data_IF_393199410935
#
_entry.id   IF_393199410935
#
_cell.length_a   1.000
_cell.length_b   1.000
_cell.length_c   1.000
_cell.angle_alpha   90.00
_cell.angle_beta   90.00
_cell.angle_gamma   90.00
#
_symmetry.space_group_name_H-M   'P 1'
#
loop_
_entity.id
_entity.type
_entity.pdbx_description
1 polymer ?
#
# COMPACT_ATOMS: atom_id res chain seq x y z
N UNK A 1 -23.98 -21.28 -17.09
CA UNK A 1 -23.24 -19.84 -18.07
C UNK A 1 -21.95 -19.86 -17.24
N UNK A 2 -21.22 -19.95 -17.77
CA UNK A 2 -19.70 -19.23 -17.05
C UNK A 2 -19.79 -18.00 -16.94
N UNK A 3 -19.26 -17.21 -16.06
CA UNK A 3 -19.55 -16.52 -15.50
C UNK A 3 -17.92 -15.76 -16.42
N UNK A 4 -18.46 -14.61 -17.31
CA UNK A 4 -17.37 -13.95 -17.93
C UNK A 4 -16.48 -12.77 -16.83
N UNK A 5 -15.10 -13.33 -16.50
CA UNK A 5 -14.19 -12.41 -16.03
C UNK A 5 -13.90 -11.38 -16.89
N UNK A 6 -13.99 -10.07 -15.77
CA UNK A 6 -13.86 -8.74 -16.56
C UNK A 6 -12.72 -8.60 -16.16
N UNK A 7 -11.53 -8.77 -17.08
CA UNK A 7 -10.22 -8.42 -16.77
C UNK A 7 -9.94 -7.05 -17.03
N UNK A 8 -9.48 -6.20 -15.96
CA UNK A 8 -8.83 -4.98 -15.41
C UNK A 8 -7.69 -4.92 -16.21
N UNK A 9 -6.70 -4.42 -17.15
CA UNK A 9 -5.73 -4.20 -17.44
C UNK A 9 -4.86 -2.99 -16.59
N UNK A 10 -4.28 -3.77 -15.86
CA UNK A 10 -3.04 -2.69 -14.95
C UNK A 10 -1.70 -3.23 -15.76
N UNK A 11 -0.58 -2.48 -15.78
CA UNK A 11 0.80 -3.04 -15.94
C UNK A 11 1.38 -3.79 -15.04
N UNK A 12 1.84 -5.35 -15.64
CA UNK A 12 2.55 -6.31 -14.87
C UNK A 12 3.43 -5.91 -14.54
N UNK A 13 3.83 -5.77 -13.29
CA UNK A 13 5.48 -5.92 -12.78
C UNK A 13 5.54 -7.14 -12.08
N UNK A 14 6.71 -8.15 -12.40
CA UNK A 14 6.68 -9.46 -12.15
C UNK A 14 6.45 -9.66 -10.52
N UNK A 15 6.72 -8.65 -9.58
CA UNK A 15 6.15 -8.74 -8.07
C UNK A 15 4.65 -8.50 -7.47
N UNK A 16 4.38 -9.65 -7.16
CA UNK A 16 3.03 -9.76 -6.78
C UNK A 16 1.93 -9.14 -6.94
N UNK A 17 0.50 -9.83 -7.54
CA UNK A 17 -0.45 -8.98 -7.37
C UNK A 17 -1.39 -9.42 -6.55
N UNK A 18 -2.03 -8.48 -5.68
CA UNK A 18 -3.07 -8.42 -4.87
C UNK A 18 -4.65 -7.90 -5.59
N UNK A 19 -5.16 -8.61 -6.19
CA UNK A 19 -6.81 -9.05 -6.53
C UNK A 19 -7.69 -8.73 -5.55
N UNK A 20 -8.40 -7.60 -5.38
CA UNK A 20 -10.01 -7.46 -4.81
C UNK A 20 -10.77 -7.67 -5.60
N UNK A 21 -11.66 -8.63 -5.39
CA UNK A 21 -12.38 -9.17 -6.10
C UNK A 21 -13.71 -8.83 -5.49
N UNK A 22 -15.02 -8.48 -6.02
CA UNK A 22 -16.26 -7.58 -5.56
C UNK A 22 -17.35 -9.60 -5.82
N UNK A 23 -17.43 -9.17 -4.43
CA UNK A 23 -18.78 -10.14 -4.25
C UNK A 23 -20.05 -9.48 -4.36
N UNK A 24 -20.56 -10.34 -5.73
CA UNK A 24 -22.13 -9.84 -6.07
C UNK A 24 -22.93 -10.73 -5.61
N UNK A 25 -23.41 -10.74 -4.28
CA UNK A 25 -24.59 -10.70 -3.47
C UNK A 25 -25.91 -10.21 -4.08
N UNK A 26 -26.45 -11.01 -4.84
CA UNK A 26 -27.77 -10.69 -5.26
C UNK A 26 -29.32 -10.75 -4.20
N UNK A 27 -29.89 -9.75 -3.88
CA UNK A 27 -29.88 -7.99 -4.32
C UNK A 27 -29.19 -7.62 -2.67
N UNK A 28 -28.18 -7.50 -2.58
CA UNK A 28 -27.37 -6.94 -1.58
C UNK A 28 -26.60 -5.66 -2.05
N UNK A 29 -26.04 -4.06 -0.77
CA UNK A 29 -25.21 -3.30 -1.11
C UNK A 29 -24.16 -4.35 -1.17
N UNK A 30 -23.22 -3.94 -1.88
CA UNK A 30 -21.85 -4.43 -1.84
C UNK A 30 -20.70 -4.09 -0.61
N UNK A 31 -20.90 -4.49 0.21
CA UNK A 31 -20.35 -4.25 1.34
C UNK A 31 -19.25 -4.46 2.13
N UNK A 32 -18.57 -4.63 0.81
CA UNK A 32 -16.94 -4.36 0.41
C UNK A 32 -16.07 -5.67 -0.57
N UNK A 33 -14.92 -6.02 -1.16
CA UNK A 33 -14.12 -6.52 -1.36
C UNK A 33 -13.47 -7.69 -0.82
N UNK A 34 -13.51 -9.06 -1.04
CA UNK A 34 -12.63 -10.54 -0.78
C UNK A 34 -10.90 -9.92 -1.27
N UNK A 35 -10.38 -10.03 -0.47
CA UNK A 35 -9.21 -10.13 -0.96
C UNK A 35 -8.37 -11.82 -1.47
N UNK A 36 -7.49 -11.34 -2.64
CA UNK A 36 -7.06 -12.53 -3.04
C UNK A 36 -5.67 -12.30 -3.23
N UNK A 37 -4.83 -13.18 -2.97
CA UNK A 37 -3.24 -13.00 -3.31
C UNK A 37 -2.43 -14.04 -4.16
N UNK A 38 -1.72 -13.97 -4.82
CA UNK A 38 -0.98 -14.97 -5.76
C UNK A 38 0.08 -14.46 -6.11
N UNK A 39 1.40 -15.15 -6.46
CA UNK A 39 2.84 -15.00 -6.53
C UNK A 39 3.92 -15.22 -5.83
N UNK A 40 4.74 -14.68 -5.71
CA UNK A 40 5.99 -14.70 -5.06
C UNK A 40 5.47 -14.56 -3.49
N UNK A 41 6.07 -14.99 -1.95
CA UNK A 41 5.83 -15.32 -0.89
C UNK A 41 6.63 -15.07 0.16
N UNK A 42 8.04 -15.08 -0.45
CA UNK A 42 8.95 -15.68 0.32
C UNK A 42 9.56 -14.56 1.50
N UNK A 43 8.69 -13.45 1.65
CA UNK A 43 8.56 -12.69 2.96
C UNK A 43 7.45 -12.76 3.47
N UNK A 44 6.57 -13.52 3.79
CA UNK A 44 5.16 -13.03 4.02
C UNK A 44 4.12 -12.34 2.99
N UNK A 45 4.53 -11.73 1.82
CA UNK A 45 3.52 -11.12 1.44
C UNK A 45 2.18 -11.10 0.64
N UNK A 46 2.12 -12.47 0.50
CA UNK A 46 0.95 -13.22 -0.09
C UNK A 46 -0.01 -13.33 1.18
N UNK A 47 0.11 -12.78 2.52
CA UNK A 47 -0.64 -12.59 3.70
C UNK A 47 -1.21 -13.93 3.81
N UNK A 48 -1.36 -15.04 3.22
CA UNK A 48 -1.87 -16.86 4.04
C UNK A 48 -1.54 -17.35 5.08
N UNK A 49 -1.07 -16.38 5.98
CA UNK A 49 -0.37 -16.64 7.27
C UNK A 49 0.74 -18.15 6.56
N UNK A 50 1.44 -18.12 5.97
CA UNK A 50 2.43 -18.90 5.12
C UNK A 50 3.74 -18.15 5.08
N UNK A 51 4.79 -18.55 6.08
CA UNK A 51 6.22 -17.71 6.12
C UNK A 51 7.15 -19.20 5.68
N UNK A 52 8.29 -18.29 4.92
CA UNK A 52 9.27 -19.12 4.86
C UNK A 52 9.66 -18.75 3.03
N UNK A 53 10.71 -19.74 2.96
CA UNK A 53 11.57 -19.39 2.01
C UNK A 53 10.64 -20.26 0.42
N UNK A 54 10.46 -20.02 -0.23
CA UNK A 54 9.59 -20.76 -1.58
C UNK A 54 7.70 -21.07 -1.71
N UNK A 55 7.25 -19.38 -0.98
CA UNK A 55 5.90 -20.23 -0.78
C UNK A 55 5.16 -19.11 -1.85
N UNK A 56 5.46 -19.26 -2.56
CA UNK A 56 4.88 -18.58 -4.11
C UNK A 56 3.90 -19.60 -4.66
N UNK A 57 2.66 -19.10 -4.90
CA UNK A 57 1.59 -19.45 -5.06
C UNK A 57 1.02 -19.31 -6.27
N UNK A 58 0.82 -20.61 -7.31
CA UNK A 58 0.60 -19.76 -8.94
C UNK A 58 -1.25 -19.30 -8.93
N UNK A 59 -2.05 -19.39 -8.23
CA UNK A 59 -3.63 -19.21 -8.59
C UNK A 59 -3.72 -18.49 -7.16
N UNK A 60 -5.02 -17.81 -7.60
CA UNK A 60 -5.75 -16.99 -6.47
C UNK A 60 -6.04 -17.51 -5.09
N UNK A 61 -5.15 -17.47 -4.10
CA UNK A 61 -6.14 -17.65 -2.62
C UNK A 61 -6.50 -16.53 -1.60
N UNK A 62 -7.46 -17.16 -0.92
CA UNK A 62 -8.31 -15.91 -0.66
C UNK A 62 -7.74 -15.73 0.64
N UNK A 63 -7.29 -13.95 1.34
CA UNK A 63 -6.69 -13.88 2.58
C UNK A 63 -7.62 -13.56 3.71
N UNK A 64 -7.87 -13.92 4.64
CA UNK A 64 -9.15 -13.77 5.65
C UNK A 64 -10.20 -14.09 4.89
N UNK A 65 -11.24 -14.48 5.67
CA UNK A 65 -12.85 -15.03 5.84
C UNK A 65 -13.57 -13.50 5.78
N UNK A 66 -13.63 -12.48 5.43
CA UNK A 66 -14.01 -12.06 5.68
C UNK A 66 -14.16 -10.71 4.63
N UNK A 67 -14.78 -9.89 3.93
CA UNK A 67 -15.28 -9.36 3.35
C UNK A 67 -14.33 -7.89 3.73
N UNK A 68 -14.66 -6.86 2.79
CA UNK A 68 -14.85 -4.68 3.74
C UNK A 68 -13.32 -4.39 3.21
N UNK A 69 -12.53 -5.33 1.99
CA UNK A 69 -11.69 -4.17 1.70
C UNK A 69 -11.60 -3.25 1.07
N UNK A 70 -11.14 -1.68 1.13
CA UNK A 70 -11.76 -0.69 0.39
C UNK A 70 -10.76 -0.05 -0.64
N UNK A 71 -9.65 -0.58 -0.12
CA UNK A 71 -8.25 0.06 -0.93
C UNK A 71 -7.25 -0.69 -0.87
N UNK A 72 -6.39 -1.10 -1.22
CA UNK A 72 -5.06 -2.05 -1.69
C UNK A 72 -3.87 -1.41 -2.12
N UNK A 73 -2.45 -2.08 -1.95
CA UNK A 73 -1.98 -1.76 -2.57
C UNK A 73 -0.12 -2.41 -2.58
N UNK A 74 0.65 -3.11 -3.34
CA UNK A 74 1.62 -4.20 -3.00
C UNK A 74 2.73 -4.16 -3.64
N UNK A 75 4.21 -3.95 -3.15
CA UNK A 75 5.31 -4.01 -3.84
C UNK A 75 5.87 -5.39 -2.86
N UNK A 76 6.83 -5.03 -2.10
CA UNK A 76 7.54 -5.68 -1.55
C UNK A 76 7.17 -6.41 0.07
N UNK A 77 5.67 -5.10 -0.14
CA UNK A 77 4.87 -5.10 1.13
C UNK A 77 4.05 -5.10 0.72
N UNK A 78 2.50 -5.53 1.84
CA UNK A 78 1.48 -5.45 1.11
C UNK A 78 0.79 -4.86 2.23
N UNK A 79 -0.57 -3.98 2.05
CA UNK A 79 -1.07 -3.19 2.49
C UNK A 79 -2.89 -3.15 2.13
N UNK A 80 -3.59 -2.55 3.27
CA UNK A 80 -5.09 -2.64 2.84
C UNK A 80 -5.64 -1.79 3.73
N UNK A 81 -6.70 -0.90 3.19
CA UNK A 81 -7.40 -0.63 4.27
C UNK A 81 -8.47 -1.18 4.20
N UNK A 82 -9.39 -1.62 5.83
CA UNK A 82 -10.40 -2.46 5.82
C UNK A 82 -11.19 -1.60 7.01
N UNK A 83 -12.60 -0.89 6.97
CA UNK A 83 -13.33 -0.13 7.61
C UNK A 83 -12.92 0.70 8.04
N UNK A 84 -11.90 1.37 7.84
CA UNK A 84 -10.80 2.74 7.90
C UNK A 84 -9.59 2.16 8.65
N UNK A 85 -9.55 1.15 9.49
CA UNK A 85 -7.97 0.47 9.49
C UNK A 85 -7.09 0.29 8.48
N UNK A 86 -5.93 0.60 8.98
CA UNK A 86 -4.17 0.46 7.71
C UNK A 86 -3.70 -1.12 8.30
N UNK A 87 -3.76 -2.57 7.53
CA UNK A 87 -3.26 -3.33 7.48
C UNK A 87 -1.84 -3.47 6.96
N UNK A 88 -0.88 -4.09 7.14
CA UNK A 88 0.58 -4.23 5.90
C UNK A 88 0.93 -5.73 6.82
N UNK A 89 1.75 -6.31 5.94
CA UNK A 89 1.96 -7.66 5.92
C UNK A 89 3.34 -7.98 4.58
N UNK A 90 4.36 -8.57 4.82
CA UNK A 90 5.06 -9.04 3.84
C UNK A 90 6.80 -8.19 4.38
N UNK A 91 7.59 -8.06 3.47
CA UNK A 91 8.42 -7.52 3.46
C UNK A 91 8.66 -6.37 4.76
N UNK A 92 9.67 -6.31 5.82
CA UNK A 92 9.82 -4.93 6.81
C UNK A 92 11.24 -4.61 7.10
N UNK A 93 11.52 -4.94 6.00
CA UNK A 93 13.55 -4.49 6.39
C UNK A 93 13.36 -2.99 6.74
N UNK A 94 12.65 -2.40 6.22
CA UNK A 94 13.06 -0.18 6.67
C UNK A 94 11.95 0.02 7.12
N UNK A 95 11.55 -0.64 8.13
CA UNK A 95 10.38 -0.45 8.97
C UNK A 95 8.81 -0.19 7.78
N UNK A 96 8.75 -1.03 6.57
CA UNK A 96 7.72 -1.07 5.31
C UNK A 96 6.42 -0.92 6.38
N UNK A 97 6.70 -2.01 7.33
CA UNK A 97 5.14 -1.90 7.93
C UNK A 97 4.53 -1.26 9.04
N UNK A 98 4.87 -0.64 9.19
CA UNK A 98 4.79 0.50 10.34
C UNK A 98 3.87 0.09 11.78
N UNK A 99 4.81 -1.27 11.78
CA UNK A 99 4.49 -1.76 13.14
C UNK A 99 5.77 -1.64 14.43
N UNK A 100 6.08 -0.50 14.29
CA UNK A 100 7.20 -0.03 15.01
C UNK A 100 8.61 -0.82 15.61
N UNK A 101 8.45 -1.84 14.46
CA UNK A 101 9.74 -2.85 14.46
C UNK A 101 10.18 -3.15 13.22
N UNK A 102 11.80 -4.31 12.91
CA UNK A 102 11.79 -4.81 11.56
C UNK A 102 10.96 -6.06 11.51
N UNK A 103 10.32 -6.84 11.64
CA UNK A 103 9.79 -7.95 11.75
C UNK A 103 8.84 -8.45 10.77
N UNK A 104 9.25 -8.81 9.60
CA UNK A 104 8.54 -9.29 8.50
C UNK A 104 6.90 -10.27 9.15
N UNK A 105 6.14 -9.90 8.19
CA UNK A 105 4.35 -10.53 8.54
C UNK A 105 4.17 -11.05 7.37
N UNK A 106 3.56 -12.48 7.57
CA UNK A 106 3.05 -13.33 6.40
C UNK A 106 1.23 -13.60 6.77
N UNK A 107 0.76 -12.66 7.89
CA UNK A 107 -0.53 -12.26 7.39
C UNK A 107 -0.95 -10.49 8.11
N UNK A 108 -2.03 -10.17 7.29
CA UNK A 108 -2.29 -8.68 7.91
C UNK A 108 -2.37 -8.39 9.20
N UNK A 109 -1.45 -7.29 9.88
CA UNK A 109 -1.79 -7.22 11.03
C UNK A 109 -2.18 -5.32 11.26
N UNK A 110 -3.00 -5.27 11.63
CA UNK A 110 -3.61 -3.78 11.95
C UNK A 110 -2.57 -2.98 12.35
N UNK A 111 -1.94 -1.47 11.89
CA UNK A 111 -1.02 -0.55 11.85
C UNK A 111 -2.10 0.72 12.80
N UNK A 112 -1.50 0.55 13.93
CA UNK A 112 -1.67 1.11 15.03
C UNK A 112 -2.98 0.87 15.53
N UNK A 113 -3.91 1.62 15.99
CA UNK A 113 -5.47 1.67 16.65
C UNK A 113 -6.03 2.60 15.61
N UNK A 114 -5.67 3.20 14.82
CA UNK A 114 -6.60 4.40 14.29
C UNK A 114 -7.61 3.49 12.95
N UNK A 115 -8.69 4.35 12.64
CA UNK A 115 -9.57 3.90 11.98
C UNK A 115 -9.99 4.65 11.16
N UNK A 116 -9.50 5.85 10.42
CA UNK A 116 -10.19 6.64 9.75
C UNK A 116 -8.79 6.90 8.43
N UNK A 117 -8.49 5.57 7.95
CA UNK A 117 -7.60 5.73 6.89
C UNK A 117 -8.39 5.80 5.94
N UNK A 118 -8.05 6.04 4.60
CA UNK A 118 -8.90 6.53 3.47
C UNK A 118 -8.05 5.60 2.38
N UNK A 119 -6.19 5.85 1.57
CA UNK A 119 -5.94 5.41 1.00
C UNK A 119 -4.66 4.94 1.69
N UNK A 120 -3.46 3.97 0.70
CA UNK A 120 -2.53 3.75 0.71
C UNK A 120 -2.09 3.19 -0.50
N UNK A 121 -0.89 3.69 -0.78
CA UNK A 121 0.20 2.94 -2.03
C UNK A 121 1.63 3.22 -1.63
N UNK A 122 1.89 1.86 -2.02
CA UNK A 122 3.42 1.10 -1.79
C UNK A 122 4.22 1.64 -2.68
N UNK A 123 5.43 2.58 -2.30
CA UNK A 123 6.79 2.58 -2.99
C UNK A 123 7.19 1.30 -3.77
N UNK A 124 8.06 1.45 -4.33
CA UNK A 124 9.13 0.18 -4.84
C UNK A 124 10.16 -0.43 -3.84
N UNK A 125 10.45 0.72 -3.51
CA UNK A 125 11.32 0.48 -2.11
C UNK A 125 11.26 0.58 -0.52
N UNK A 126 10.65 -0.09 -0.55
CA UNK A 126 9.80 -0.35 1.27
C UNK A 126 9.22 0.79 1.85
N UNK A 127 8.89 1.72 1.18
CA UNK A 127 8.22 3.03 1.73
C UNK A 127 7.07 2.95 1.30
N UNK A 128 6.11 3.45 2.09
CA UNK A 128 4.65 3.74 1.66
C UNK A 128 3.75 4.83 2.21
N UNK A 129 3.33 5.52 1.51
CA UNK A 129 2.88 6.85 1.73
C UNK A 129 0.66 6.06 2.17
N UNK A 130 0.06 7.43 3.00
CA UNK A 130 -1.58 6.83 2.99
C UNK A 130 -1.94 8.30 3.08
N UNK A 131 -3.52 8.42 2.85
CA UNK A 131 -4.13 9.73 3.27
C UNK A 131 -5.00 9.37 4.14
N UNK A 132 -5.61 10.20 5.49
CA UNK A 132 -6.77 9.91 6.07
C UNK A 132 -7.86 10.10 6.12
N UNK A 133 -9.45 10.11 6.24
CA UNK A 133 -10.52 10.65 5.99
C UNK A 133 -10.65 12.32 6.19
N UNK A 134 -9.39 12.60 7.41
CA UNK A 134 -9.68 13.89 7.66
C UNK A 134 -8.29 15.02 6.46
N UNK A 135 -7.84 14.24 5.15
CA UNK A 135 -7.03 14.40 4.31
C UNK A 135 -5.63 14.92 4.90
N UNK A 136 -5.26 14.42 6.01
CA UNK A 136 -3.90 14.28 6.34
C UNK A 136 -3.34 13.55 5.41
N UNK A 137 -1.64 13.60 5.24
CA UNK A 137 -0.52 12.67 4.55
C UNK A 137 0.01 11.96 5.30
N UNK A 138 0.41 11.08 5.45
CA UNK A 138 1.10 9.94 6.13
C UNK A 138 2.25 9.53 5.28
N UNK A 139 3.16 9.10 5.69
CA UNK A 139 4.41 8.26 5.13
C UNK A 139 5.66 7.42 6.05
N UNK A 140 6.11 6.16 5.46
CA UNK A 140 7.07 5.43 6.44
C UNK A 140 7.56 4.76 5.39
N UNK A 141 8.53 3.71 6.13
CA UNK A 141 9.69 2.54 5.81
C UNK A 141 11.17 3.66 5.01
N UNK A 142 10.89 2.96 4.30
CA UNK A 142 12.88 3.27 3.88
C UNK A 142 12.77 4.85 3.09
N UNK A 143 13.47 5.49 3.43
CA UNK A 143 14.03 6.94 3.47
C UNK A 143 15.15 7.40 2.90
N UNK A 144 16.40 6.72 3.76
CA UNK A 144 17.42 6.86 3.60
C UNK A 144 18.29 6.72 2.00
N UNK A 145 17.47 5.50 1.44
CA UNK A 145 18.15 4.95 -0.06
C UNK A 145 17.11 5.45 -0.67
N UNK A 146 16.05 6.09 -0.62
CA UNK A 146 14.66 6.92 -1.51
C UNK A 146 15.18 8.00 -1.35
N UNK A 147 16.25 9.03 -0.96
CA UNK A 147 16.58 9.95 -1.15
C UNK A 147 15.36 11.04 -0.68
N UNK A 148 14.54 10.58 0.63
CA UNK A 148 13.48 11.65 1.04
C UNK A 148 12.05 11.28 0.40
N UNK A 149 11.86 10.64 0.23
CA UNK A 149 10.76 10.08 -0.69
C UNK A 149 9.40 9.85 0.57
N UNK A 150 10.03 9.89 1.61
CA UNK A 150 8.54 9.78 2.68
C UNK A 150 7.74 11.45 3.00
N UNK A 151 9.34 12.41 2.90
CA UNK A 151 8.68 13.83 2.49
C UNK A 151 8.72 13.97 3.79
N UNK A 152 9.05 13.75 4.75
CA UNK A 152 8.83 14.75 6.26
C UNK A 152 10.24 15.51 6.68
N UNK A 153 10.76 16.10 5.44
CA UNK A 153 11.86 16.61 5.55
C UNK A 153 13.19 15.89 6.07
N UNK A 154 13.21 14.75 5.91
CA UNK A 154 14.60 13.90 6.67
C UNK A 154 15.08 12.93 5.56
N UNK A 155 16.06 12.08 6.17
CA UNK A 155 16.33 10.76 4.93
C UNK A 155 16.44 9.81 6.30
N UNK A 156 15.68 9.97 7.17
CA UNK A 156 15.63 8.70 8.24
C UNK A 156 14.72 7.85 7.99
N UNK A 157 15.00 6.71 8.10
CA UNK A 157 13.93 5.40 8.42
C UNK A 157 12.99 5.95 9.16
N UNK A 158 11.62 5.41 8.51
CA UNK A 158 10.25 5.47 9.69
C UNK A 158 9.87 4.09 9.98
N UNK A 159 9.94 3.27 10.82
CA UNK A 159 8.83 1.86 11.35
C UNK A 159 7.47 2.20 11.84
N UNK A 160 7.34 3.79 12.06
CA UNK A 160 5.72 4.09 12.27
C UNK A 160 5.33 4.78 11.75
N UNK A 161 3.71 5.68 10.80
CA UNK A 161 3.72 6.55 10.13
C UNK A 161 3.95 7.36 10.79
N UNK A 162 4.28 8.64 9.77
CA UNK A 162 4.70 10.05 10.20
C UNK A 162 4.03 10.83 9.34
N UNK A 163 3.15 12.24 10.00
CA UNK A 163 2.57 13.13 9.41
C UNK A 163 3.34 13.87 8.21
N UNK A 164 2.85 14.16 7.41
CA UNK A 164 3.52 14.88 6.30
C UNK A 164 3.26 16.58 6.11
N UNK A 165 3.67 17.35 6.74
CA UNK A 165 3.29 18.71 7.21
C UNK A 165 2.09 18.59 8.00
N UNK A 166 1.30 19.65 7.62
CA UNK A 166 0.31 20.00 8.73
C UNK A 166 -0.99 20.32 8.01
N UNK A 167 -0.91 20.20 6.22
CA UNK A 167 -2.38 20.07 5.49
C UNK A 167 -3.21 19.05 5.81
N UNK A 168 -4.32 19.49 5.40
CA UNK A 168 -5.67 18.96 5.87
C UNK A 168 -6.24 18.38 4.44
N UNK A 169 -5.97 19.00 2.76
CA UNK A 169 -6.36 18.86 1.79
C UNK A 169 -5.96 18.14 0.61
N UNK A 170 -5.23 16.86 1.51
CA UNK A 170 -4.91 15.72 0.52
C UNK A 170 -5.31 14.95 0.08
N UNK A 171 -6.02 14.51 -1.02
CA UNK A 171 -7.16 13.75 -2.24
C UNK A 171 -6.51 12.27 -2.58
N UNK A 172 -5.27 12.15 -3.36
CA UNK A 172 -4.63 11.35 -3.67
C UNK A 172 -3.24 11.39 -3.53
N UNK A 173 -2.80 10.08 -3.34
CA UNK A 173 -1.26 9.99 -3.29
C UNK A 173 -0.52 9.00 -4.19
N UNK A 174 0.79 8.64 -4.81
CA UNK A 174 0.98 7.86 -5.82
C UNK A 174 2.13 7.42 -4.90
N UNK A 175 3.10 6.75 -4.70
CA UNK A 175 4.24 6.33 -4.43
C UNK A 175 5.10 5.72 -5.64
N UNK A 176 6.28 6.38 -6.21
CA UNK A 176 7.05 5.67 -7.26
C UNK A 176 8.29 4.78 -6.97
N UNK A 177 9.12 4.78 -7.43
CA UNK A 177 10.34 4.22 -6.61
C UNK A 177 11.03 4.45 -6.17
N UNK A 178 11.11 5.94 -6.02
CA UNK A 178 12.33 6.60 -5.04
C UNK A 178 11.21 8.37 -5.08
N UNK A 179 10.69 8.23 -5.47
CA UNK A 179 9.60 9.74 -5.59
C UNK A 179 8.02 9.61 -5.29
N UNK A 180 7.85 11.06 -4.37
CA UNK A 180 6.00 10.41 -4.63
C UNK A 180 5.48 11.81 -5.60
N UNK A 181 3.82 11.62 -5.74
CA UNK A 181 3.27 12.18 -6.70
C UNK A 181 1.93 12.38 -5.41
N UNK A 182 1.52 13.79 -5.43
CA UNK A 182 0.35 13.64 -4.38
C UNK A 182 -0.72 15.23 -5.48
N UNK A 183 -2.19 14.87 -5.29
CA UNK A 183 -2.95 15.78 -5.51
C UNK A 183 -3.70 16.26 -3.87
N UNK A 184 -3.71 17.55 -3.86
CA UNK A 184 -4.76 18.33 -3.36
C UNK A 184 -5.98 18.42 -3.67
N UNK A 185 -7.15 18.69 -3.01
CA UNK A 185 -8.75 18.65 -3.13
C UNK A 185 -9.20 20.21 -4.32
N UNK A 186 -7.97 21.32 -4.13
CA UNK A 186 -8.08 22.07 -5.38
C UNK A 186 -7.65 21.49 -6.41
N UNK A 187 -7.13 20.43 -6.81
CA UNK A 187 -6.37 20.07 -8.04
C UNK A 187 -4.83 20.25 -7.97
N UNK A 188 -4.50 21.04 -7.25
CA UNK A 188 -3.27 20.91 -7.12
C UNK A 188 -1.54 19.71 -6.87
N UNK A 189 -1.24 19.35 -8.48
CA UNK A 189 0.04 18.34 -7.98
C UNK A 189 1.35 18.83 -7.43
N UNK A 190 1.83 18.02 -6.51
CA UNK A 190 2.94 17.67 -5.55
C UNK A 190 3.63 16.66 -5.58
N UNK A 191 4.99 17.01 -5.84
CA UNK A 191 6.15 16.14 -6.19
C UNK A 191 6.98 15.72 -5.14
N UNK A 192 7.82 15.14 -4.66
CA UNK A 192 9.02 15.20 -3.93
C UNK A 192 9.72 13.93 -3.84
N UNK A 193 10.76 13.99 -3.47
CA UNK A 193 12.00 12.75 -3.75
C UNK A 193 12.80 12.79 -4.88
N UNK A 194 13.45 12.14 -4.92
CA UNK A 194 14.27 11.98 -5.97
C UNK A 194 14.29 11.99 -7.32
N UNK A 195 15.12 13.42 -7.87
CA UNK A 195 14.68 13.72 -9.22
C UNK A 195 15.62 13.66 -10.63
N UNK A 196 16.91 12.38 -10.21
CA UNK A 196 17.95 12.50 -11.20
C UNK A 196 17.86 12.28 -12.30
N UNK A 197 16.25 11.97 -12.81
CA UNK A 197 15.62 11.63 -14.39
C UNK A 197 14.58 12.77 -14.78
N UNK A 198 14.72 13.68 -14.25
CA UNK A 198 13.43 14.98 -13.96
C UNK A 198 11.86 13.80 -13.58
N UNK A 199 12.07 13.16 -12.93
CA UNK A 199 10.86 12.45 -12.10
C UNK A 199 9.36 13.28 -11.38
N UNK A 200 10.39 14.63 -10.93
CA UNK A 200 9.33 15.13 -10.46
C UNK A 200 8.40 16.27 -11.43
N UNK A 201 8.91 16.57 -12.48
CA UNK A 201 8.55 17.32 -13.75
C UNK A 201 8.87 18.51 -13.34
N UNK A 202 9.66 18.99 -13.14
CA UNK A 202 10.03 20.51 -12.10
C UNK A 202 10.54 21.40 -13.24
N UNK A 203 11.25 20.83 -14.60
CA UNK A 203 12.12 21.23 -15.49
C UNK A 203 13.46 21.56 -14.80
N UNK A 204 13.92 21.18 -13.87
CA UNK A 204 15.21 21.14 -13.09
C UNK A 204 16.14 19.76 -13.10
#
# INVERSE_FOLDING_TARGET
>A
MPKQWKQYSGIWTPTQQLQAVAAETWPGVITGYKLYAFGQGSSGELGNNVGGLNQDVSSPVQIGATEQWSNLSASNSSYGVKSGKLFSWGNNNNGALAQNDLVKRSSPVQVGALTNWSTVDAGWRDFCMAIKTDGTLWGWGDNDNTQGAIGDNSIVNKSSPVQIGSLTDWSKVAAGANFCLAVKTDGTLWSWGHNEHGMLGQNN
#
